data_IF_974851507906
#
_entry.id   IF_974851507906
#
_cell.length_a   1.000
_cell.length_b   1.000
_cell.length_c   1.000
_cell.angle_alpha   90.00
_cell.angle_beta   90.00
_cell.angle_gamma   90.00
#
_symmetry.space_group_name_H-M   'P 1'
#
loop_
_entity.id
_entity.type
_entity.pdbx_description
1 polymer ?
#
# COMPACT_ATOMS: atom_id res chain seq x y z
N UNK A 1 -21.18 15.98 7.30
CA UNK A 1 -19.23 16.68 7.70
C UNK A 1 -18.29 15.53 7.69
N UNK A 2 -18.54 14.36 8.84
CA UNK A 2 -17.51 13.54 8.87
C UNK A 2 -17.56 12.42 7.18
N UNK A 3 -18.37 12.52 6.79
CA UNK A 3 -18.50 11.82 5.46
C UNK A 3 -17.70 12.62 4.29
N UNK A 4 -17.79 13.87 4.39
CA UNK A 4 -17.41 14.59 3.44
C UNK A 4 -15.68 14.24 3.90
N UNK A 5 -15.13 14.54 4.99
CA UNK A 5 -13.64 14.39 5.09
C UNK A 5 -13.02 13.46 4.64
N UNK A 6 -14.56 12.12 5.42
CA UNK A 6 -13.83 10.47 4.68
C UNK A 6 -13.69 10.74 2.96
N UNK A 7 -14.53 11.21 2.70
CA UNK A 7 -14.85 10.89 0.73
C UNK A 7 -13.23 12.12 0.35
N UNK A 8 -12.94 13.16 0.45
CA UNK A 8 -12.10 14.01 0.55
C UNK A 8 -10.43 13.13 0.61
N UNK A 9 -10.63 12.55 2.07
CA UNK A 9 -9.26 11.93 2.83
C UNK A 9 -9.42 10.85 1.26
N UNK A 10 -9.86 9.49 0.76
CA UNK A 10 -10.05 8.76 -0.23
C UNK A 10 -9.71 9.62 -1.67
N UNK A 11 -9.88 10.62 -1.92
CA UNK A 11 -10.11 11.28 -3.02
C UNK A 11 -8.75 11.96 -3.13
N UNK A 12 -7.77 11.90 -1.87
CA UNK A 12 -6.34 12.35 -2.20
C UNK A 12 -6.47 13.84 -1.41
N UNK A 13 -7.60 14.82 -1.08
CA UNK A 13 -7.55 16.08 -1.03
C UNK A 13 -7.58 16.62 0.40
N UNK A 14 -6.20 16.55 0.85
CA UNK A 14 -5.96 17.03 2.37
C UNK A 14 -6.54 17.87 2.42
N UNK A 15 -6.30 19.15 1.97
CA UNK A 15 -6.60 20.58 1.84
C UNK A 15 -8.19 20.60 2.13
N UNK A 16 -8.88 19.97 1.33
CA UNK A 16 -10.71 19.76 1.38
C UNK A 16 -11.24 19.22 2.69
N UNK A 17 -10.09 18.19 3.10
CA UNK A 17 -10.48 17.24 4.48
C UNK A 17 -10.32 18.34 5.44
N UNK A 18 -8.88 19.27 5.73
CA UNK A 18 -8.93 20.59 6.28
C UNK A 18 -9.99 21.07 6.91
N UNK A 19 -10.40 21.92 5.32
CA UNK A 19 -11.26 22.90 5.63
C UNK A 19 -12.68 23.06 6.11
N UNK A 20 -13.03 21.21 5.66
CA UNK A 20 -14.28 20.86 6.15
C UNK A 20 -14.35 20.54 7.39
N UNK A 21 -13.06 19.94 8.14
CA UNK A 21 -13.22 20.41 9.53
C UNK A 21 -12.70 21.08 10.09
N UNK A 22 -12.28 22.49 10.31
CA UNK A 22 -12.02 23.60 10.84
C UNK A 22 -13.45 24.15 10.38
N UNK A 23 -13.95 24.18 9.16
CA UNK A 23 -15.65 24.77 9.50
C UNK A 23 -16.52 24.32 9.92
N UNK A 24 -16.26 22.79 11.16
CA UNK A 24 -17.18 22.32 11.75
C UNK A 24 -17.41 23.42 12.87
N UNK A 25 -18.82 23.81 13.71
CA UNK A 25 -19.61 24.15 14.53
C UNK A 25 -19.12 23.55 16.12
N UNK A 26 -18.87 22.34 16.05
CA UNK A 26 -18.62 21.27 16.73
C UNK A 26 -18.00 19.77 16.24
N UNK A 27 -17.00 19.16 17.11
CA UNK A 27 -16.14 17.91 16.37
C UNK A 27 -16.71 17.20 17.45
N UNK A 28 -16.89 16.10 16.89
CA UNK A 28 -17.12 14.84 17.89
C UNK A 28 -15.71 13.55 17.79
N UNK A 29 -15.70 12.81 18.42
CA UNK A 29 -14.79 11.47 17.90
C UNK A 29 -14.26 11.14 16.84
N UNK A 30 -15.40 11.17 15.95
CA UNK A 30 -15.47 10.83 14.86
C UNK A 30 -15.05 11.80 14.00
N UNK A 31 -15.40 12.58 13.83
CA UNK A 31 -14.15 14.12 13.19
C UNK A 31 -13.14 14.05 14.01
N UNK A 32 -12.59 13.43 14.83
CA UNK A 32 -11.28 13.73 14.86
C UNK A 32 -10.27 12.73 14.32
N UNK A 33 -11.30 11.61 14.30
CA UNK A 33 -10.46 10.18 13.58
C UNK A 33 -10.66 10.25 12.49
N UNK A 34 -11.22 10.59 11.93
CA UNK A 34 -11.47 11.22 10.37
C UNK A 34 -10.41 11.94 10.00
N UNK A 35 -10.33 12.82 10.38
CA UNK A 35 -9.12 13.80 10.31
C UNK A 35 -7.33 13.14 10.49
N UNK A 36 -7.65 12.63 12.29
CA UNK A 36 -6.13 11.55 12.11
C UNK A 36 -5.91 10.35 10.70
N UNK A 37 -6.95 9.92 10.29
CA UNK A 37 -7.12 9.14 9.12
C UNK A 37 -6.69 9.67 8.08
N UNK A 38 -7.34 10.95 7.61
CA UNK A 38 -6.89 11.85 6.53
C UNK A 38 -5.37 12.11 6.31
N UNK A 39 -4.97 12.43 7.85
CA UNK A 39 -3.33 12.56 7.79
C UNK A 39 -2.11 11.31 7.50
N UNK A 40 -2.96 10.13 8.20
CA UNK A 40 -2.11 9.09 8.46
C UNK A 40 -2.45 8.27 6.67
N UNK A 41 -3.50 8.66 6.03
CA UNK A 41 -3.11 8.16 4.67
C UNK A 41 -2.26 8.98 3.45
N UNK A 42 -2.30 10.31 3.84
CA UNK A 42 -1.37 11.19 3.27
C UNK A 42 0.13 10.98 3.47
N UNK A 43 0.58 10.40 4.74
CA UNK A 43 1.52 10.21 5.25
C UNK A 43 2.31 11.55 5.66
N UNK A 44 1.29 12.35 6.51
CA UNK A 44 1.63 14.03 7.21
C UNK A 44 1.28 13.14 8.56
N UNK A 45 2.47 12.60 8.86
CA UNK A 45 2.77 11.94 10.18
C UNK A 45 3.55 13.15 11.65
N UNK A 46 3.91 14.13 11.18
CA UNK A 46 4.18 15.42 11.97
C UNK A 46 3.28 15.45 12.12
N UNK A 47 2.30 16.08 11.45
CA UNK A 47 0.59 16.46 11.95
C UNK A 47 -0.12 16.27 12.97
N UNK A 48 -0.29 14.52 13.09
CA UNK A 48 -0.96 13.76 13.29
C UNK A 48 -0.81 14.46 15.22
N UNK A 49 0.39 13.80 15.49
CA UNK A 49 0.86 14.57 16.85
C UNK A 49 -0.04 15.32 17.39
N UNK A 50 0.66 16.63 16.74
CA UNK A 50 -0.13 17.83 17.25
C UNK A 50 -1.51 17.91 17.42
N UNK A 51 -1.83 17.21 16.36
CA UNK A 51 -3.46 16.97 16.06
C UNK A 51 -4.61 16.43 17.09
N UNK A 52 -3.62 14.97 17.27
CA UNK A 52 -3.89 14.19 18.60
C UNK A 52 -3.88 14.57 20.07
N UNK A 53 -2.85 15.83 19.96
CA UNK A 53 -2.69 16.54 21.69
C UNK A 53 -4.09 17.81 21.53
N UNK A 54 -4.25 18.27 20.60
CA UNK A 54 -5.50 19.54 20.41
C UNK A 54 -6.75 18.72 20.63
N UNK A 55 -6.56 17.73 20.87
CA UNK A 55 -8.13 16.67 20.88
C UNK A 55 -8.99 17.06 22.39
N UNK A 56 -9.77 17.81 22.06
CA UNK A 56 -10.76 18.51 23.59
C UNK A 56 -11.66 17.22 23.86
N UNK A 57 -11.50 16.47 23.65
CA UNK A 57 -12.64 14.76 23.40
C UNK A 57 -11.57 13.53 23.91
N UNK A 58 -12.41 12.69 24.67
CA UNK A 58 -11.86 11.58 25.23
C UNK A 58 -11.06 10.59 23.88
N UNK A 59 -9.96 10.16 23.43
CA UNK A 59 -9.80 9.05 22.72
C UNK A 59 -10.39 8.12 22.72
N UNK A 60 -10.60 7.14 21.46
CA UNK A 60 -11.10 6.07 21.56
C UNK A 60 -10.22 4.80 20.61
N UNK A 61 -10.57 3.65 20.70
CA UNK A 61 -9.69 2.45 19.93
C UNK A 61 -9.23 3.26 18.85
N UNK A 62 -10.13 3.64 18.09
CA UNK A 62 -10.11 4.39 16.66
C UNK A 62 -9.10 5.22 16.60
N UNK A 63 -9.06 5.92 17.60
CA UNK A 63 -8.32 6.81 17.80
C UNK A 63 -6.35 6.92 17.65
N UNK A 64 -6.37 5.73 18.46
CA UNK A 64 -5.27 5.12 19.01
C UNK A 64 -4.62 4.09 17.89
N UNK A 65 -6.03 3.22 17.01
CA UNK A 65 -5.60 3.20 15.58
C UNK A 65 -4.91 4.25 14.72
N UNK A 66 -5.88 4.87 14.12
CA UNK A 66 -4.85 5.99 13.15
C UNK A 66 -3.65 6.53 13.80
N UNK A 67 -3.44 6.23 15.13
CA UNK A 67 -1.98 7.03 15.20
C UNK A 67 -1.13 6.39 15.44
N UNK A 68 -1.24 4.75 15.85
CA UNK A 68 0.09 3.77 16.20
C UNK A 68 0.54 3.34 14.39
N UNK A 69 -1.11 3.14 13.72
CA UNK A 69 -0.54 2.56 11.86
C UNK A 69 0.16 4.21 11.11
N UNK A 70 0.01 5.16 11.63
CA UNK A 70 0.62 6.30 11.03
C UNK A 70 2.32 6.51 12.10
N UNK A 71 2.64 6.03 13.02
CA UNK A 71 3.72 5.73 13.80
C UNK A 71 4.80 4.82 12.94
N UNK A 72 3.97 3.27 12.90
CA UNK A 72 4.53 2.50 11.92
C UNK A 72 4.39 2.68 10.22
N UNK A 73 3.80 3.37 9.87
CA UNK A 73 3.71 3.88 8.02
C UNK A 73 5.31 5.26 8.37
N UNK A 74 5.85 5.72 9.29
CA UNK A 74 6.49 6.77 9.30
C UNK A 74 7.94 6.27 9.97
N UNK A 75 8.05 5.37 10.38
CA UNK A 75 8.70 4.63 11.15
C UNK A 75 9.20 5.33 12.63
N UNK A 76 8.32 5.64 13.18
CA UNK A 76 8.02 6.53 14.19
C UNK A 76 8.20 5.09 15.57
N UNK A 77 9.10 4.45 16.09
CA UNK A 77 8.84 3.26 16.56
C UNK A 77 8.99 3.84 17.93
N UNK A 78 9.50 4.68 18.41
CA UNK A 78 9.68 4.93 19.96
C UNK A 78 8.57 6.20 20.33
N UNK A 79 7.86 6.79 19.94
CA UNK A 79 6.74 7.50 19.67
C UNK A 79 5.18 6.49 19.88
N UNK A 80 5.44 5.32 18.65
CA UNK A 80 4.51 4.48 18.84
C UNK A 80 4.21 3.60 20.13
N UNK A 81 5.30 3.34 20.25
CA UNK A 81 5.83 2.37 21.37
C UNK A 81 5.47 3.04 22.63
N UNK A 82 5.80 4.29 22.79
CA UNK A 82 4.77 5.14 24.00
C UNK A 82 3.51 5.07 24.00
N UNK A 83 3.45 5.39 22.89
CA UNK A 83 1.32 5.32 23.10
C UNK A 83 1.41 4.02 23.26
N UNK A 84 1.40 3.39 23.17
CA UNK A 84 0.69 1.93 23.69
C UNK A 84 1.31 1.52 24.81
N UNK A 85 2.38 2.00 25.26
CA UNK A 85 2.47 1.57 26.61
C UNK A 85 1.60 2.07 27.57
N UNK A 86 1.36 3.63 26.91
CA UNK A 86 0.48 4.79 27.45
C UNK A 86 -1.02 3.98 27.94
N UNK A 87 -1.64 3.05 26.85
CA UNK A 87 -2.45 2.40 26.56
C UNK A 87 -2.81 1.64 27.39
N UNK A 88 -1.89 0.50 28.03
CA UNK A 88 -1.61 -0.68 29.03
C UNK A 88 -2.18 -0.16 30.38
N UNK A 89 -1.53 1.23 30.80
CA UNK A 89 -1.72 1.54 31.83
C UNK A 89 -3.09 2.19 32.27
N UNK A 90 -4.30 2.28 31.35
CA UNK A 90 -5.15 2.92 31.38
C UNK A 90 -5.81 1.74 31.10
N UNK A 91 -6.75 1.19 32.34
CA UNK A 91 -8.21 0.21 31.85
C UNK A 91 -9.24 0.66 30.92
N UNK A 92 -9.61 1.79 30.43
CA UNK A 92 -10.65 2.48 29.41
C UNK A 92 -9.86 2.23 28.44
N UNK A 93 -8.54 2.29 28.36
CA UNK A 93 -7.84 2.54 26.77
C UNK A 93 -6.75 1.14 26.34
N UNK A 94 -7.17 -0.33 27.21
CA UNK A 94 -6.45 -1.83 27.05
C UNK A 94 -6.54 -1.79 25.43
N UNK A 95 -5.56 -2.35 25.44
CA UNK A 95 -4.98 -2.48 23.57
C UNK A 95 -5.86 -3.61 23.01
N UNK A 96 -6.37 -4.06 21.91
CA UNK A 96 -7.38 -4.68 21.02
C UNK A 96 -6.20 -5.61 19.96
N UNK A 97 -6.78 -6.63 19.45
CA UNK A 97 -6.00 -6.93 18.18
C UNK A 97 -5.72 -6.17 17.36
N UNK A 98 -6.74 -4.98 16.95
CA UNK A 98 -5.61 -3.74 16.22
C UNK A 98 -4.75 -3.22 16.33
N UNK A 99 -5.12 -2.80 17.27
CA UNK A 99 -3.81 -1.96 18.34
C UNK A 99 -2.24 -3.19 17.97
N UNK A 100 -2.29 -3.95 19.26
CA UNK A 100 -1.19 -5.32 18.44
C UNK A 100 -0.74 -5.41 17.19
N UNK A 101 -1.79 -5.65 16.43
CA UNK A 101 -1.68 -5.43 14.58
C UNK A 101 -0.31 -4.20 14.31
N UNK A 102 -0.75 -3.22 14.72
CA UNK A 102 0.38 -2.12 14.23
C UNK A 102 0.94 -1.82 15.25
N UNK A 103 1.61 -2.25 16.19
CA UNK A 103 2.68 -2.11 16.70
C UNK A 103 3.49 -3.53 16.13
N UNK A 104 3.06 -4.52 15.60
CA UNK A 104 3.90 -5.68 15.08
C UNK A 104 4.23 -5.06 13.46
N UNK A 105 3.49 -4.20 13.22
CA UNK A 105 3.60 -3.74 11.92
C UNK A 105 4.87 -3.19 11.64
N UNK A 106 4.60 -1.96 13.02
CA UNK A 106 5.54 -0.91 13.16
C UNK A 106 7.06 -1.45 13.84
N UNK A 107 7.39 -2.81 14.23
CA UNK A 107 8.43 -3.34 14.86
C UNK A 107 9.08 -3.98 13.87
N UNK A 108 7.96 -4.79 12.98
CA UNK A 108 8.71 -5.20 11.88
C UNK A 108 9.02 -4.42 10.65
N UNK A 109 8.27 -3.79 10.37
CA UNK A 109 9.22 -2.79 9.46
C UNK A 109 10.47 -1.88 9.77
N UNK A 110 10.68 -2.35 11.04
CA UNK A 110 11.74 -1.36 11.71
C UNK A 110 13.28 -2.67 12.03
N UNK A 111 12.76 -3.94 11.51
CA UNK A 111 13.94 -5.19 11.69
C UNK A 111 13.32 -5.08 13.11
N UNK A 112 12.64 -4.72 14.42
CA UNK A 112 12.84 -4.97 15.35
C UNK A 112 11.95 -6.84 15.98
N UNK A 113 12.09 -7.56 14.88
CA UNK A 113 12.08 -8.52 15.14
C UNK A 113 11.76 -9.75 16.84
N UNK A 114 12.57 -9.51 16.89
CA UNK A 114 12.51 -10.09 18.64
C UNK A 114 11.34 -9.03 19.64
N UNK A 115 11.48 -7.95 19.21
CA UNK A 115 10.70 -7.47 19.74
C UNK A 115 8.94 -7.52 19.61
N UNK A 116 9.27 -7.43 18.54
CA UNK A 116 7.87 -8.19 17.65
C UNK A 116 6.83 -9.31 18.33
N UNK A 117 7.86 -10.71 18.75
CA UNK A 117 7.67 -12.21 18.97
C UNK A 117 7.33 -11.32 20.33
N UNK A 118 8.15 -11.15 21.24
CA UNK A 118 7.98 -10.52 22.55
C UNK A 118 6.34 -10.14 22.51
N UNK A 119 5.88 -8.79 22.17
CA UNK A 119 4.79 -8.74 22.10
C UNK A 119 3.46 -9.76 21.80
N UNK A 120 3.75 -10.24 20.94
CA UNK A 120 2.98 -11.38 20.61
C UNK A 120 2.79 -12.30 21.70
N UNK A 121 4.49 -12.61 22.45
CA UNK A 121 3.94 -13.80 23.72
C UNK A 121 3.13 -12.98 24.60
N UNK A 122 3.42 -12.01 25.13
CA UNK A 122 2.56 -11.18 25.99
C UNK A 122 1.06 -10.32 26.01
N UNK A 123 0.39 -10.77 24.45
CA UNK A 123 -0.80 -10.59 24.20
C UNK A 123 -1.43 -11.19 25.39
N UNK A 124 -2.54 -10.84 25.72
CA UNK A 124 -3.42 -11.03 26.59
C UNK A 124 -4.88 -12.49 26.08
N UNK A 125 -4.61 -12.02 24.61
CA UNK A 125 -5.49 -12.44 23.84
C UNK A 125 -5.25 -13.09 22.79
N UNK A 126 -5.11 -14.26 21.87
CA UNK A 126 -4.78 -15.14 20.74
C UNK A 126 -4.32 -14.35 19.96
N UNK A 127 -3.47 -14.40 19.30
CA UNK A 127 -3.16 -13.08 17.84
C UNK A 127 -4.10 -14.05 16.81
N UNK A 128 -4.90 -13.67 15.84
CA UNK A 128 -5.41 -13.07 14.58
C UNK A 128 -4.84 -13.23 13.53
N UNK A 129 -5.48 -13.71 12.65
CA UNK A 129 -5.01 -13.76 10.89
C UNK A 129 -4.40 -11.89 10.93
N UNK A 130 -4.81 -10.80 11.44
CA UNK A 130 -4.76 -9.51 11.08
C UNK A 130 -2.92 -9.46 11.46
N UNK A 131 -3.04 -10.00 12.88
CA UNK A 131 -1.65 -9.80 13.69
C UNK A 131 -0.58 -10.83 12.89
N UNK A 132 -0.97 -12.03 12.33
CA UNK A 132 -0.11 -12.84 11.61
C UNK A 132 0.35 -12.17 10.51
N UNK A 133 -0.48 -11.71 9.75
CA UNK A 133 -0.44 -11.37 8.30
C UNK A 133 0.54 -10.02 8.51
N UNK A 134 0.09 -9.01 9.42
CA UNK A 134 1.54 -7.46 9.70
C UNK A 134 2.48 -8.04 10.16
N UNK A 135 3.20 -9.28 10.54
CA UNK A 135 4.52 -9.42 10.95
C UNK A 135 4.81 -10.59 9.44
N UNK A 136 3.79 -11.24 8.76
CA UNK A 136 4.35 -12.23 7.97
C UNK A 136 4.92 -10.82 6.58
N UNK A 137 3.93 -9.86 6.53
CA UNK A 137 4.75 -8.83 5.32
C UNK A 137 5.66 -7.62 5.51
N UNK A 138 6.06 -8.13 7.15
CA UNK A 138 6.87 -7.57 7.79
C UNK A 138 8.67 -7.94 7.24
N UNK A 139 8.46 -9.71 7.53
CA UNK A 139 9.08 -10.50 7.08
C UNK A 139 9.27 -10.58 5.75
N UNK A 140 8.78 -10.74 4.99
CA UNK A 140 8.68 -10.57 3.32
C UNK A 140 9.43 -9.31 3.09
N UNK A 141 9.47 -7.87 3.53
CA UNK A 141 10.07 -6.83 2.95
C UNK A 141 11.58 -7.07 3.50
N UNK A 142 11.76 -7.76 4.60
CA UNK A 142 13.04 -7.72 5.61
C UNK A 142 14.01 -8.93 5.04
N UNK A 143 12.77 -10.08 4.56
CA UNK A 143 13.56 -11.64 3.90
C UNK A 143 13.96 -12.40 5.53
N UNK A 144 12.98 -12.16 6.40
CA UNK A 144 13.32 -12.96 7.35
C UNK A 144 12.25 -14.19 6.93
N UNK A 145 12.79 -15.59 6.47
CA UNK A 145 12.34 -16.35 5.99
C UNK A 145 11.92 -17.79 7.32
N UNK A 146 12.73 -17.50 8.10
CA UNK A 146 12.27 -18.33 9.33
C UNK A 146 11.01 -18.22 10.33
N UNK A 147 10.81 -16.77 10.07
CA UNK A 147 10.00 -16.14 11.25
C UNK A 147 8.78 -16.07 10.35
N UNK A 148 8.86 -15.45 8.63
CA UNK A 148 7.93 -15.44 7.70
C UNK A 148 6.79 -16.90 7.80
N UNK A 149 7.43 -18.18 8.05
CA UNK A 149 7.41 -19.35 7.79
C UNK A 149 6.51 -19.86 8.86
N UNK A 150 6.95 -19.81 10.14
CA UNK A 150 6.25 -19.29 11.30
C UNK A 150 4.54 -18.74 11.41
N UNK A 151 4.58 -17.10 11.05
CA UNK A 151 3.31 -16.42 10.90
C UNK A 151 2.91 -16.81 9.40
N UNK A 152 2.91 -17.87 8.09
CA UNK A 152 2.48 -18.51 7.61
C UNK A 152 1.66 -19.16 8.19
N UNK A 153 2.35 -20.26 8.58
CA UNK A 153 1.83 -21.47 8.98
C UNK A 153 0.42 -21.32 9.85
N UNK A 154 0.92 -20.22 10.68
CA UNK A 154 -0.57 -19.72 11.74
C UNK A 154 -1.53 -19.02 10.82
N UNK A 155 -1.23 -18.66 9.58
CA UNK A 155 -2.22 -17.77 9.14
C UNK A 155 -2.83 -19.08 8.01
N UNK A 156 -2.55 -20.29 7.73
CA UNK A 156 -3.11 -21.43 7.13
C UNK A 156 -3.92 -22.27 8.38
N UNK A 157 -3.55 -21.78 9.35
CA UNK A 157 -4.74 -22.69 10.23
C UNK A 157 -5.37 -22.01 10.54
N UNK A 158 -5.60 -20.42 10.57
CA UNK A 158 -6.88 -19.27 11.07
C UNK A 158 -7.82 -19.01 9.73
N UNK A 159 -6.80 -19.10 8.19
CA UNK A 159 -7.46 -18.61 7.49
C UNK A 159 -6.74 -19.66 6.43
N UNK A 160 -7.48 -20.97 6.06
CA UNK A 160 -7.02 -22.14 4.70
C UNK A 160 -7.30 -21.71 3.62
N UNK A 161 -8.47 -20.77 3.39
CA UNK A 161 -8.44 -20.51 2.01
C UNK A 161 -8.06 -18.77 1.38
N UNK A 162 -7.17 -18.55 2.23
CA UNK A 162 -6.53 -17.06 2.02
C UNK A 162 -5.29 -17.41 1.12
N UNK A 163 -5.62 -16.39 -0.09
CA UNK A 163 -3.76 -16.78 -0.69
C UNK A 163 -2.72 -15.85 -0.69
N UNK A 164 -3.12 -15.25 0.94
CA UNK A 164 -1.97 -14.57 1.19
C UNK A 164 -0.87 -14.63 1.96
N UNK A 165 -1.36 -15.87 2.68
CA UNK A 165 0.12 -16.93 2.95
C UNK A 165 0.96 -17.95 2.26
N UNK A 166 0.44 -18.03 1.17
CA UNK A 166 0.93 -18.78 -0.23
C UNK A 166 1.55 -17.52 -0.63
N UNK A 167 1.47 -16.84 -1.16
CA UNK A 167 2.01 -15.76 -2.06
C UNK A 167 3.08 -15.21 -1.44
N UNK A 168 2.45 -14.86 -0.21
CA UNK A 168 4.01 -13.88 0.93
C UNK A 168 5.20 -15.02 0.89
N UNK A 169 5.21 -16.16 1.29
CA UNK A 169 5.76 -17.40 1.54
C UNK A 169 6.35 -17.38 -0.01
N UNK A 170 5.79 -17.73 -0.65
CA UNK A 170 6.36 -17.65 -2.50
C UNK A 170 7.49 -16.70 -2.53
N UNK A 171 6.88 -15.23 -2.38
CA UNK A 171 8.03 -14.26 -2.55
C UNK A 171 9.11 -14.36 -1.48
N UNK A 172 8.87 -15.14 -0.46
CA UNK A 172 10.44 -14.51 0.54
C UNK A 172 11.46 -15.49 -0.04
N UNK A 173 10.54 -17.06 -0.57
CA UNK A 173 11.90 -17.61 -1.43
C UNK A 173 12.35 -17.41 -2.25
N UNK A 174 11.24 -16.70 -3.30
CA UNK A 174 11.81 -16.23 -4.51
C UNK A 174 12.68 -15.33 -4.35
N UNK A 175 13.03 -14.76 -3.42
CA UNK A 175 13.73 -13.15 -2.74
C UNK A 175 15.75 -13.96 -2.29
N UNK A 176 15.24 -14.88 -1.54
CA UNK A 176 16.49 -15.93 -0.93
C UNK A 176 16.87 -16.48 -2.49
N UNK A 177 16.10 -16.95 -3.22
CA UNK A 177 16.93 -17.72 -4.53
C UNK A 177 16.20 -19.14 -4.67
N UNK A 178 15.58 -19.43 -3.32
CA UNK A 178 15.01 -20.59 -3.15
C UNK A 178 13.60 -21.47 -3.91
N UNK A 179 13.90 -21.18 -5.00
CA UNK A 179 12.79 -21.28 -6.20
C UNK A 179 12.10 -22.62 -6.30
N UNK A 180 12.70 -23.38 -5.33
CA UNK A 180 11.71 -25.16 -5.70
C UNK A 180 10.78 -24.89 -4.28
N UNK A 181 11.21 -24.61 -2.98
CA UNK A 181 10.26 -24.41 -1.88
C UNK A 181 9.08 -22.78 -2.20
N UNK A 182 9.46 -21.95 -3.22
CA UNK A 182 7.95 -20.94 -3.81
C UNK A 182 7.73 -21.57 -5.12
N UNK A 183 8.23 -22.92 -5.46
CA UNK A 183 7.20 -23.21 -6.21
C UNK A 183 6.31 -24.19 -5.50
N UNK A 184 6.48 -24.81 -4.18
CA UNK A 184 6.03 -26.01 -3.35
C UNK A 184 4.88 -25.19 -3.00
N UNK A 185 5.03 -24.26 -2.44
CA UNK A 185 4.13 -23.16 -2.05
C UNK A 185 2.91 -22.82 -3.05
N UNK A 186 3.44 -22.42 -4.56
CA UNK A 186 2.19 -22.11 -5.33
C UNK A 186 1.52 -23.67 -5.59
N UNK A 187 2.29 -24.75 -5.62
CA UNK A 187 1.30 -25.63 -5.96
C UNK A 187 0.29 -26.37 -4.75
N UNK A 188 0.94 -25.91 -3.54
CA UNK A 188 0.10 -25.56 -2.33
C UNK A 188 -0.89 -25.09 -2.46
N UNK A 189 -1.05 -23.70 -3.00
CA UNK A 189 -2.30 -23.18 -3.60
C UNK A 189 -3.07 -23.39 -4.04
N UNK A 190 -2.44 -24.13 -5.29
CA UNK A 190 -3.51 -24.38 -6.54
C UNK A 190 -4.24 -25.68 -5.75
N UNK A 191 -3.48 -26.81 -4.67
CA UNK A 191 -4.08 -27.65 -4.49
C UNK A 191 -5.37 -28.01 -3.46
N UNK A 192 -5.12 -26.30 -2.63
CA UNK A 192 -6.52 -25.89 -2.15
C UNK A 192 -7.26 -25.27 -2.89
N UNK A 193 -7.32 -25.29 -4.38
CA UNK A 193 -8.00 -24.21 -4.94
C UNK A 193 -7.95 -22.74 -4.60
N UNK A 194 -7.14 -21.76 -4.15
CA UNK A 194 -7.09 -21.02 -3.98
C UNK A 194 -6.64 -19.95 -4.97
N UNK A 195 -7.51 -19.38 -5.28
CA UNK A 195 -7.48 -18.00 -6.33
C UNK A 195 -6.26 -17.01 -6.28
N UNK A 196 -5.56 -16.70 -6.16
CA UNK A 196 -5.16 -15.28 -6.26
C UNK A 196 -5.77 -13.83 -6.65
N UNK A 197 -5.90 -12.63 -5.87
CA UNK A 197 -6.33 -12.01 -6.84
C UNK A 197 -5.76 -11.07 -7.63
N UNK A 198 -6.49 -10.59 -8.92
CA UNK A 198 -5.40 -10.12 -10.21
C UNK A 198 -4.82 -8.29 -9.31
N UNK A 199 -3.70 -8.09 -9.60
CA UNK A 199 -3.21 -6.60 -9.46
C UNK A 199 -4.40 -5.71 -10.53
N UNK A 200 -5.42 -5.31 -10.14
CA UNK A 200 -6.38 -4.06 -10.88
C UNK A 200 -5.79 -2.59 -10.78
N UNK A 201 -5.66 -2.24 -11.74
CA UNK A 201 -5.15 -0.42 -11.43
C UNK A 201 -6.46 0.42 -12.34
N UNK A 202 -6.67 1.68 -11.87
CA UNK A 202 -7.91 2.57 -12.68
C UNK A 202 -7.00 3.98 -12.84
N UNK A 203 -7.44 4.63 -13.93
CA UNK A 203 -7.10 6.10 -14.35
C UNK A 203 -8.34 6.59 -14.71
N UNK A 204 -8.90 7.70 -14.25
CA UNK A 204 -10.07 8.23 -14.78
C UNK A 204 -9.57 9.64 -15.67
N UNK A 205 -10.46 9.08 -16.60
CA UNK A 205 -9.96 10.01 -17.92
C UNK A 205 -11.17 10.70 -18.65
N UNK A 206 -11.60 12.11 -18.49
CA UNK A 206 -12.86 12.38 -19.08
C UNK A 206 -14.00 12.06 -18.44
N UNK A 207 -14.40 11.79 -17.32
CA UNK A 207 -15.36 11.34 -16.14
C UNK A 207 -15.83 9.58 -16.86
N UNK A 208 -14.35 9.26 -17.46
CA UNK A 208 -14.76 7.82 -17.79
C UNK A 208 -13.49 6.64 -16.68
N UNK A 209 -13.64 5.83 -16.30
CA UNK A 209 -12.63 5.09 -15.04
C UNK A 209 -12.10 4.14 -16.69
N UNK A 210 -11.03 3.63 -16.40
CA UNK A 210 -9.84 2.99 -17.60
C UNK A 210 -9.34 1.87 -16.70
N UNK A 211 -9.82 0.36 -16.74
CA UNK A 211 -9.51 -0.78 -15.97
C UNK A 211 -8.01 -1.43 -16.43
N UNK A 212 -7.09 -1.57 -16.26
CA UNK A 212 -5.84 -2.17 -16.15
C UNK A 212 -5.62 -3.57 -15.46
N UNK A 213 -4.97 -4.37 -16.13
CA UNK A 213 -4.50 -6.07 -15.60
C UNK A 213 -3.24 -6.57 -15.93
N UNK A 214 -2.10 -6.76 -15.16
CA UNK A 214 -1.04 -7.44 -15.36
C UNK A 214 -1.50 -8.24 -16.04
N UNK A 215 -0.71 -8.53 -17.70
CA UNK A 215 -0.57 -9.51 -18.93
C UNK A 215 -2.34 -9.33 -19.81
N UNK A 216 -2.52 -8.31 -19.50
CA UNK A 216 -3.63 -7.69 -20.73
C UNK A 216 -4.92 -8.17 -20.53
N UNK A 217 -6.23 -7.55 -20.45
CA UNK A 217 -7.61 -8.25 -20.80
C UNK A 217 -7.32 -6.93 -22.71
N UNK A 218 -7.99 -7.76 -23.18
CA UNK A 218 -8.44 -7.54 -24.70
C UNK A 218 -8.72 -6.70 -24.62
N UNK A 219 -8.29 -5.09 -25.43
CA UNK A 219 -8.18 -3.77 -25.73
C UNK A 219 -8.00 -3.28 -27.05
N UNK A 220 -8.64 -2.70 -27.41
CA UNK A 220 -8.36 -2.30 -29.06
C UNK A 220 -7.18 -1.29 -28.49
N UNK A 221 -7.35 -0.79 -27.82
CA UNK A 221 -6.02 0.49 -28.24
C UNK A 221 -4.89 -0.34 -26.94
N UNK A 222 -4.60 -1.57 -26.81
CA UNK A 222 -3.40 -2.20 -26.27
C UNK A 222 -1.91 -2.05 -27.15
N UNK A 223 -2.05 -1.83 -28.04
CA UNK A 223 -0.69 -1.62 -29.09
C UNK A 223 -0.14 -0.20 -28.65
N UNK A 224 -1.47 0.85 -28.43
CA UNK A 224 -0.95 1.85 -28.67
C UNK A 224 -0.44 2.34 -27.21
N UNK A 225 -1.01 1.96 -26.16
CA UNK A 225 -0.61 1.44 -24.79
C UNK A 225 1.20 1.07 -24.50
N UNK A 226 1.13 -0.21 -24.94
CA UNK A 226 2.04 -0.76 -25.28
C UNK A 226 3.62 0.23 -25.59
N UNK A 227 3.11 0.67 -26.62
CA UNK A 227 4.47 1.49 -27.28
C UNK A 227 4.26 2.70 -26.47
N UNK A 228 3.59 3.42 -25.90
CA UNK A 228 3.65 4.43 -25.35
C UNK A 228 4.49 4.50 -23.85
N UNK A 229 4.32 3.11 -23.17
CA UNK A 229 4.52 2.18 -22.34
C UNK A 229 6.56 2.61 -22.53
N UNK A 230 6.31 1.83 -23.47
CA UNK A 230 8.29 1.48 -24.26
C UNK A 230 8.83 2.88 -24.17
N UNK A 231 7.95 3.62 -25.09
CA UNK A 231 9.25 5.00 -25.25
C UNK A 231 8.96 5.63 -23.57
N UNK A 232 8.20 5.62 -22.81
CA UNK A 232 8.39 6.06 -21.37
C UNK A 232 9.27 5.36 -20.69
N UNK A 233 9.61 4.06 -20.40
CA UNK A 233 10.56 3.00 -19.66
C UNK A 233 12.40 3.53 -20.75
N UNK A 234 11.94 3.75 -22.24
CA UNK A 234 13.53 4.12 -22.77
C UNK A 234 14.13 5.43 -22.19
N UNK A 235 13.08 6.59 -22.13
CA UNK A 235 13.72 7.64 -21.73
C UNK A 235 13.64 7.79 -19.80
N UNK A 236 13.09 7.16 -19.27
CA UNK A 236 13.23 6.97 -18.10
C UNK A 236 14.66 5.75 -17.57
N UNK A 237 14.91 5.02 -18.74
CA UNK A 237 16.35 4.67 -18.58
C UNK A 237 17.54 5.61 -18.52
N UNK A 238 16.98 6.73 -19.22
CA UNK A 238 18.19 7.77 -19.61
C UNK A 238 18.12 8.88 -18.30
N UNK A 239 17.29 8.27 -17.26
CA UNK A 239 17.11 9.42 -16.27
C UNK A 239 17.80 8.61 -15.31
N UNK A 240 18.44 7.17 -15.71
CA UNK A 240 18.77 6.38 -14.38
C UNK A 240 17.79 5.22 -13.87
N UNK A 241 17.00 5.29 -14.62
CA UNK A 241 15.49 4.04 -13.80
C UNK A 241 16.23 2.73 -13.98
N UNK A 242 16.09 2.03 -13.06
CA UNK A 242 16.64 0.83 -13.37
C UNK A 242 15.50 -0.55 -12.55
N UNK A 243 15.46 -1.38 -13.02
CA UNK A 243 14.45 -1.76 -12.91
C UNK A 243 14.15 -2.89 -11.60
N UNK A 244 13.95 -2.39 -10.72
CA UNK A 244 14.29 -3.60 -9.54
C UNK A 244 13.58 -4.82 -9.51
N UNK A 245 14.68 -5.62 -9.73
CA UNK A 245 14.61 -7.17 -10.48
C UNK A 245 13.92 -8.02 -8.72
N UNK A 246 14.31 -7.22 -7.79
CA UNK A 246 13.77 -8.42 -6.71
C UNK A 246 12.09 -8.32 -6.40
N UNK A 247 11.81 -7.52 -7.66
CA UNK A 247 10.35 -7.20 -7.63
C UNK A 247 9.40 -8.16 -8.11
N UNK A 248 10.40 -9.13 -9.48
CA UNK A 248 9.85 -9.61 -10.36
C UNK A 248 9.66 -11.37 -9.31
N UNK A 249 8.61 -11.66 -8.74
CA UNK A 249 8.08 -12.53 -7.93
C UNK A 249 8.03 -14.24 -8.81
N UNK A 250 8.03 -14.02 -10.25
CA UNK A 250 8.19 -15.26 -10.75
C UNK A 250 9.43 -15.92 -11.27
N UNK A 251 9.25 -17.59 -10.85
CA UNK A 251 10.13 -18.07 -11.36
C UNK A 251 10.39 -18.37 -12.73
N UNK A 252 11.12 -17.13 -13.63
CA UNK A 252 11.47 -16.97 -14.81
C UNK A 252 13.43 -17.02 -14.93
N UNK A 253 13.40 -18.08 -15.41
CA UNK A 253 14.98 -18.20 -15.66
C UNK A 253 15.80 -17.21 -16.42
N UNK A 254 15.12 -16.19 -17.31
CA UNK A 254 15.78 -15.60 -18.04
C UNK A 254 15.32 -13.86 -17.70
N UNK A 255 16.64 -13.09 -16.85
CA UNK A 255 16.46 -11.82 -16.76
C UNK A 255 15.40 -10.97 -17.24
N UNK A 256 15.89 -10.80 -19.01
CA UNK A 256 14.86 -10.30 -20.11
C UNK A 256 13.44 -10.37 -19.46
N UNK A 257 13.16 -11.97 -19.35
CA UNK A 257 11.53 -11.94 -19.18
C UNK A 257 11.08 -11.97 -18.07
N UNK A 258 11.97 -11.69 -16.97
CA UNK A 258 11.55 -10.81 -15.76
C UNK A 258 11.78 -8.86 -16.11
N UNK A 259 12.34 -8.96 -16.56
CA UNK A 259 11.87 -7.43 -16.70
C UNK A 259 11.11 -7.04 -17.74
N UNK A 260 10.35 -7.65 -18.55
CA UNK A 260 9.15 -7.56 -19.20
C UNK A 260 8.11 -7.61 -18.50
N UNK A 261 8.20 -8.51 -17.50
CA UNK A 261 7.15 -9.18 -16.67
C UNK A 261 6.99 -7.65 -15.85
N UNK A 262 8.01 -7.36 -15.47
CA UNK A 262 7.84 -5.44 -14.06
C UNK A 262 7.57 -4.84 -15.22
N UNK A 263 7.95 -4.53 -16.23
CA UNK A 263 7.53 -3.40 -17.19
C UNK A 263 6.29 -3.34 -17.42
N UNK A 264 5.23 -4.90 -17.49
CA UNK A 264 3.79 -4.47 -17.82
C UNK A 264 3.12 -4.47 -16.59
N UNK A 265 3.64 -4.44 -15.72
CA UNK A 265 2.62 -4.02 -14.40
C UNK A 265 1.72 -3.21 -14.52
N UNK A 266 0.12 -3.23 -13.82
CA UNK A 266 -1.39 -2.49 -13.92
C UNK A 266 -0.70 -1.07 -13.88
N UNK A 267 -0.19 -0.71 -13.38
CA UNK A 267 0.32 0.79 -13.09
C UNK A 267 0.89 1.72 -14.05
N UNK A 268 1.78 0.77 -14.84
CA UNK A 268 2.43 1.67 -15.90
C UNK A 268 1.54 1.49 -16.83
N UNK A 269 0.92 0.69 -17.36
CA UNK A 269 0.13 0.36 -18.14
C UNK A 269 -1.37 2.28 -18.02
N UNK A 270 -1.50 2.31 -16.70
CA UNK A 270 -2.42 3.02 -16.20
C UNK A 270 -2.05 4.31 -16.96
N UNK A 271 -0.32 4.48 -16.23
CA UNK A 271 0.27 5.86 -16.61
C UNK A 271 0.28 5.80 -17.98
N UNK A 272 1.09 4.99 -18.89
CA UNK A 272 1.02 4.70 -20.10
C UNK A 272 -0.06 5.82 -21.24
N UNK A 273 -1.34 5.03 -20.58
CA UNK A 273 -3.08 5.36 -20.93
C UNK A 273 -2.96 6.83 -20.39
N UNK A 274 -3.27 7.16 -19.61
CA UNK A 274 -3.04 8.30 -19.41
C UNK A 274 -2.32 9.74 -19.88
N UNK A 275 -0.98 9.51 -20.10
CA UNK A 275 -0.14 10.20 -20.90
C UNK A 275 -0.71 10.33 -22.11
N UNK A 276 -1.05 9.10 -23.04
CA UNK A 276 -1.31 8.84 -24.45
C UNK A 276 -2.40 9.56 -24.89
N UNK A 277 -3.49 9.70 -23.81
CA UNK A 277 -4.81 10.53 -24.00
C UNK A 277 -4.93 11.83 -23.57
N UNK A 278 -3.95 12.25 -22.52
CA UNK A 278 -3.47 13.89 -22.35
C UNK A 278 -2.90 14.46 -23.57
N UNK A 279 -1.95 13.80 -24.32
CA UNK A 279 -1.43 14.16 -25.54
C UNK A 279 -2.79 14.58 -26.42
N UNK A 280 -3.71 13.45 -26.57
CA UNK A 280 -4.50 13.59 -27.45
C UNK A 280 -5.44 14.48 -27.52
N UNK A 281 -5.70 14.66 -25.81
CA UNK A 281 -6.79 15.96 -25.96
C UNK A 281 -6.19 17.17 -25.94
N UNK A 282 -4.64 17.68 -25.90
CA UNK A 282 -4.20 18.48 -25.89
C UNK A 282 -3.71 19.01 -27.48
N UNK A 283 -4.22 17.89 -28.35
CA UNK A 283 -4.26 17.96 -29.50
C UNK A 283 -5.75 18.40 -30.47
N UNK A 284 -6.69 18.09 -30.05
CA UNK A 284 -8.15 17.88 -30.55
C UNK A 284 -8.70 19.38 -29.91
N UNK A 285 -7.57 19.97 -29.25
CA UNK A 285 -8.78 21.91 -29.21
C UNK A 285 -9.46 22.06 -27.80
N UNK A 286 -9.60 20.32 -26.84
CA UNK A 286 -10.84 20.14 -26.10
C UNK A 286 -10.32 21.17 -24.80
N UNK A 287 -10.92 22.44 -24.25
CA UNK A 287 -10.35 23.38 -23.49
C UNK A 287 -10.59 22.20 -22.41
N UNK A 288 -9.91 21.28 -22.16
CA UNK A 288 -9.63 20.67 -20.93
C UNK A 288 -8.84 21.18 -20.08
N UNK A 289 -8.36 22.00 -19.21
CA UNK A 289 -7.49 22.68 -18.62
C UNK A 289 -6.15 21.80 -18.16
N UNK A 290 -5.03 22.01 -18.51
CA UNK A 290 -3.99 20.69 -18.22
C UNK A 290 -3.94 20.27 -17.30
N UNK A 291 -4.22 19.21 -16.93
CA UNK A 291 -4.43 18.44 -15.98
C UNK A 291 -3.17 18.09 -15.63
N UNK A 292 -2.96 19.05 -14.25
CA UNK A 292 -1.13 19.09 -13.63
C UNK A 292 -1.17 17.86 -12.90
N UNK A 293 -2.14 16.48 -12.59
CA UNK A 293 -2.35 15.35 -11.93
C UNK A 293 -2.56 14.51 -12.52
N UNK A 294 -2.32 12.81 -12.39
CA UNK A 294 -2.31 11.91 -13.03
C UNK A 294 -2.77 11.04 -11.41
N UNK A 295 -4.15 11.00 -11.57
CA UNK A 295 -4.70 9.70 -10.94
C UNK A 295 -4.66 8.36 -11.05
N UNK A 296 -3.96 7.49 -10.41
CA UNK A 296 -3.99 6.24 -10.39
C UNK A 296 -4.67 5.09 -9.20
N UNK A 297 -5.55 4.64 -9.43
CA UNK A 297 -5.87 3.69 -8.39
C UNK A 297 -5.55 2.26 -8.26
N UNK A 298 -5.02 1.21 -7.28
CA UNK A 298 -4.71 -0.04 -7.16
C UNK A 298 -5.15 -0.58 -6.13
N UNK A 299 -5.77 -2.23 -6.63
CA UNK A 299 -6.71 -2.62 -5.19
C UNK A 299 -5.58 -3.22 -4.29
N UNK A 300 -4.20 -3.86 -4.53
CA UNK A 300 -3.31 -3.96 -3.61
C UNK A 300 -2.38 -3.21 -3.84
N UNK A 301 -1.36 -3.23 -2.58
CA UNK A 301 -0.21 -2.42 -2.88
C UNK A 301 1.01 -2.31 -3.90
N UNK A 302 1.50 -1.24 -3.49
CA UNK A 302 2.27 -1.15 -4.90
C UNK A 302 4.02 -1.74 -4.43
N UNK A 303 4.31 -2.20 -6.21
CA UNK A 303 5.58 -2.53 -5.33
C UNK A 303 6.61 -1.34 -5.28
N UNK A 304 7.82 -1.25 -5.17
CA UNK A 304 8.75 -0.75 -5.13
C UNK A 304 9.54 -0.33 -6.08
N UNK A 305 9.55 -1.28 -7.77
CA UNK A 305 9.81 -1.12 -8.66
C UNK A 305 8.60 0.31 -9.21
N UNK A 306 7.27 -0.19 -9.71
CA UNK A 306 6.37 0.23 -9.75
C UNK A 306 6.32 1.88 -8.81
N UNK A 307 6.54 2.04 -7.55
CA UNK A 307 6.83 2.95 -7.21
C UNK A 307 8.08 4.24 -7.50
N UNK A 308 9.16 3.55 -7.80
CA UNK A 308 10.18 4.62 -8.12
C UNK A 308 9.72 4.65 -9.73
N UNK A 309 9.45 3.68 -10.32
CA UNK A 309 9.05 4.47 -11.71
C UNK A 309 7.58 5.60 -11.80
N UNK A 310 7.06 5.47 -11.04
CA UNK A 310 6.04 6.48 -10.78
C UNK A 310 6.92 8.04 -10.51
N UNK A 311 7.58 7.74 -9.63
CA UNK A 311 8.91 9.00 -8.93
C UNK A 311 9.12 9.45 -10.19
N UNK A 312 10.18 8.63 -10.70
CA UNK A 312 11.01 8.58 -12.27
C UNK A 312 9.99 10.00 -13.44
N UNK A 313 8.93 8.92 -13.63
CA UNK A 313 7.74 9.43 -14.56
C UNK A 313 7.34 11.21 -14.55
N UNK A 314 7.19 11.40 -12.90
CA UNK A 314 6.76 12.51 -12.33
C UNK A 314 7.27 13.83 -13.03
N UNK A 315 8.41 13.53 -12.89
CA UNK A 315 9.46 14.42 -12.64
C UNK A 315 9.78 14.77 -13.90
N UNK A 316 9.95 13.44 -14.77
CA UNK A 316 10.14 13.36 -16.52
C UNK A 316 8.67 13.96 -17.05
N UNK A 317 7.73 13.49 -16.83
CA UNK A 317 6.47 14.45 -16.92
C UNK A 317 6.17 16.05 -16.78
N UNK A 318 6.98 16.63 -15.67
CA UNK A 318 6.38 17.77 -14.69
C UNK A 318 4.99 17.33 -14.47
N UNK A 319 4.61 16.25 -14.41
CA UNK A 319 3.15 16.38 -13.94
C UNK A 319 2.85 15.54 -12.23
N UNK A 320 2.16 15.96 -10.99
CA UNK A 320 2.05 15.59 -10.31
C UNK A 320 1.39 14.09 -10.65
N UNK A 321 1.68 12.80 -10.17
CA UNK A 321 1.32 11.43 -10.49
C UNK A 321 0.96 10.86 -9.08
N UNK A 322 -0.29 11.19 -8.67
CA UNK A 322 -0.62 10.16 -7.18
C UNK A 322 -1.04 8.88 -7.55
N UNK A 323 -0.67 8.26 -7.01
CA UNK A 323 -0.74 6.47 -6.85
C UNK A 323 -1.34 6.36 -5.42
N UNK A 324 -2.68 6.01 -5.25
CA UNK A 324 -3.38 5.12 -4.27
C UNK A 324 -3.28 3.89 -4.44
N UNK A 325 -2.84 3.11 -3.32
CA UNK A 325 -3.16 1.45 -3.13
C UNK A 325 -3.92 1.46 -2.33
N UNK A 326 -4.01 -0.15 -1.82
CA UNK A 326 -4.96 -0.38 -0.66
C UNK A 326 -4.58 -0.03 0.38
N UNK A 327 -3.35 0.99 0.80
CA UNK A 327 -3.17 0.98 2.40
C UNK A 327 -3.13 2.70 2.34
N UNK A 328 -2.16 3.18 1.22
CA UNK A 328 -1.96 4.84 1.39
C UNK A 328 -2.41 5.36 0.13
N UNK A 329 -1.41 6.85 0.07
CA UNK A 329 -0.92 7.16 -1.26
C UNK A 329 0.33 7.52 -1.67
N UNK A 330 0.78 7.45 -2.19
CA UNK A 330 1.84 7.50 -2.93
C UNK A 330 2.66 8.89 -3.75
#
# INVERSE_FOLDING_TARGET
NNSLIHAYAKCGSLDLCKRVFDDMDSRDVVSWNSMLKAYSLHGQVDSILPVFKQMDIKPDSATFIAILSACSHAGRVEEGMKIFRSMLEKPETLPQLNHYACVIDMLGRAERFAEAEEVIKQMPMSPDAVVWSALLGSCRKHGNTKLGKVAADKLKELEPTSSLSYIQMSNIYSAEGSFSEADKSRKEMERWRVRKEPGLSWTEIGNKVHEFASGGRRRADREAIYRELERLIGRLKEMGYVPEMRSALQDIEEEEQKEEHLLHHSEKLALAFAVMEGRRRSYDGGGGGDVNLIQIMKNIRICIDCHNFMKLASKLLGKEILVRDSNRFH
#
